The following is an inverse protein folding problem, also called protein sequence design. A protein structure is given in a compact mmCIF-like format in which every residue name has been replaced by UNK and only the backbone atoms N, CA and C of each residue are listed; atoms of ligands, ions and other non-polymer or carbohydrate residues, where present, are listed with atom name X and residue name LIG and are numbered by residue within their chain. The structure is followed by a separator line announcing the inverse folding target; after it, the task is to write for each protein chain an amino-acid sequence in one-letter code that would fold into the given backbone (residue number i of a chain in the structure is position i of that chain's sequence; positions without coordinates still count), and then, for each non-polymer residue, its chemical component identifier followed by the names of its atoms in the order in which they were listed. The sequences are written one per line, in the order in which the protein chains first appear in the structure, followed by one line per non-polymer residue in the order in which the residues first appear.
data_IF_447557958759
#
_entry.id   IF_447557958759
#
_cell.length_a   1.000
_cell.length_b   1.000
_cell.length_c   1.000
_cell.angle_alpha   90.00
_cell.angle_beta   90.00
_cell.angle_gamma   90.00
#
_symmetry.space_group_name_H-M   'P 1'
#
loop_
_entity.id
_entity.type
_entity.pdbx_description
1 polymer ?
#
# COMPACT_ATOMS: atom_id res chain seq x y z
N UNK A 1 12.48 27.93 -33.03
CA UNK A 1 11.24 28.97 -32.97
C UNK A 1 9.85 28.66 -31.88
N UNK A 2 9.88 27.28 -31.18
CA UNK A 2 8.63 26.85 -30.74
C UNK A 2 8.89 27.31 -29.22
N UNK A 3 9.99 27.77 -28.27
CA UNK A 3 9.93 28.64 -26.89
C UNK A 3 9.62 29.89 -26.79
N UNK A 4 9.41 30.44 -28.25
CA UNK A 4 8.65 31.58 -27.99
C UNK A 4 7.48 31.83 -27.81
N UNK A 5 6.65 30.78 -27.98
CA UNK A 5 5.29 30.55 -28.64
C UNK A 5 4.69 30.42 -26.61
N UNK A 6 5.69 30.33 -25.92
CA UNK A 6 4.74 29.68 -24.27
C UNK A 6 4.75 31.10 -23.27
N UNK A 7 5.53 32.08 -24.24
CA UNK A 7 5.29 33.29 -23.34
C UNK A 7 4.19 34.21 -23.39
N UNK A 8 2.85 33.43 -23.93
CA UNK A 8 1.64 34.29 -24.27
C UNK A 8 0.66 33.69 -24.13
N UNK A 9 0.97 32.65 -23.10
CA UNK A 9 -0.36 31.64 -22.92
C UNK A 9 -1.24 32.34 -21.78
N UNK A 10 -2.31 32.38 -21.75
CA UNK A 10 -3.08 32.82 -20.57
C UNK A 10 -3.12 31.93 -19.36
N UNK A 11 -2.34 32.10 -18.46
CA UNK A 11 -2.12 31.32 -17.31
C UNK A 11 -3.20 31.66 -15.88
N UNK A 12 -3.76 30.62 -15.88
CA UNK A 12 -4.65 31.06 -14.22
C UNK A 12 -3.99 30.24 -13.33
N UNK A 13 -3.78 31.06 -12.62
CA UNK A 13 -3.03 30.81 -11.13
C UNK A 13 -3.60 30.60 -10.31
N UNK A 14 -4.20 29.21 -9.51
CA UNK A 14 -5.09 28.95 -8.52
C UNK A 14 -4.68 28.70 -7.34
N UNK A 15 -4.62 29.33 -6.13
CA UNK A 15 -3.90 29.84 -5.15
C UNK A 15 -4.21 28.51 -4.23
N UNK A 16 -3.86 27.65 -3.55
CA UNK A 16 -4.63 26.50 -2.75
C UNK A 16 -4.18 25.67 -1.45
N UNK A 17 -3.61 26.96 -0.82
CA UNK A 17 -3.02 27.60 0.02
C UNK A 17 -1.61 27.29 0.54
N UNK A 18 -1.04 26.80 1.74
CA UNK A 18 0.19 27.02 1.85
C UNK A 18 0.29 25.42 2.65
N UNK A 19 1.61 24.54 2.66
CA UNK A 19 2.18 23.68 3.43
C UNK A 19 2.74 23.90 4.86
N UNK A 20 2.69 23.27 5.70
CA UNK A 20 2.92 23.65 6.74
C UNK A 20 4.26 24.61 7.27
N UNK A 21 5.03 24.32 6.29
CA UNK A 21 6.76 24.90 6.17
C UNK A 21 6.37 26.42 5.37
N UNK A 22 4.99 27.09 5.64
CA UNK A 22 4.72 27.92 4.62
C UNK A 22 4.92 27.94 3.24
N UNK A 23 5.36 27.38 2.42
CA UNK A 23 5.52 27.37 0.79
C UNK A 23 3.95 27.31 0.24
N UNK A 24 3.86 28.54 -0.52
CA UNK A 24 2.31 28.94 -1.09
C UNK A 24 2.32 27.64 -1.88
N UNK A 25 1.27 26.89 -1.93
CA UNK A 25 0.58 26.01 -2.90
C UNK A 25 -0.67 26.58 -4.03
N UNK A 26 -0.03 26.46 -5.22
CA UNK A 26 -0.56 26.71 -6.59
C UNK A 26 -0.88 26.13 -7.79
N UNK A 27 -2.05 25.73 -8.40
CA UNK A 27 -2.34 25.28 -9.63
C UNK A 27 -2.16 25.91 -10.98
N UNK A 28 -1.17 26.00 -11.50
CA UNK A 28 -1.08 26.94 -12.41
C UNK A 28 -1.79 25.91 -14.09
N UNK A 29 -3.16 26.54 -14.75
CA UNK A 29 -3.77 26.00 -15.45
C UNK A 29 -3.60 26.36 -16.89
N UNK A 30 -2.69 26.32 -17.65
CA UNK A 30 -2.43 26.92 -19.20
C UNK A 30 -3.47 26.31 -20.23
N UNK A 31 -4.21 28.10 -20.81
CA UNK A 31 -5.24 27.71 -21.79
C UNK A 31 -4.38 27.58 -23.13
N UNK A 32 -4.67 27.42 -23.95
CA UNK A 32 -4.42 27.91 -25.22
C UNK A 32 -5.25 29.08 -25.89
N UNK A 33 -4.80 29.96 -26.44
CA UNK A 33 -5.65 31.44 -26.82
C UNK A 33 -6.81 31.26 -27.54
N UNK A 34 -6.71 29.98 -28.28
CA UNK A 34 -7.89 29.31 -29.26
C UNK A 34 -9.44 29.25 -28.55
N UNK A 35 -9.28 28.68 -27.39
CA UNK A 35 -10.45 28.10 -26.54
C UNK A 35 -10.51 28.97 -25.18
N UNK A 36 -11.70 29.77 -25.97
CA UNK A 36 -12.91 29.95 -24.72
C UNK A 36 -12.62 31.05 -23.21
N UNK A 37 -12.23 32.13 -23.22
CA UNK A 37 -12.43 32.83 -22.45
C UNK A 37 -13.24 32.40 -21.10
N UNK A 38 -14.25 31.85 -21.70
CA UNK A 38 -15.45 31.17 -20.88
C UNK A 38 -14.85 30.24 -19.80
N UNK A 39 -14.35 29.49 -20.68
CA UNK A 39 -13.77 28.22 -19.71
C UNK A 39 -12.92 28.82 -18.65
N UNK A 40 -12.05 29.73 -19.12
CA UNK A 40 -10.67 30.39 -18.20
C UNK A 40 -11.34 30.67 -17.15
N UNK A 41 -13.07 31.54 -17.34
CA UNK A 41 -13.71 31.96 -16.38
C UNK A 41 -14.21 31.19 -15.62
N UNK A 42 -15.03 30.16 -15.61
CA UNK A 42 -15.56 28.90 -15.71
C UNK A 42 -14.11 28.39 -14.50
N UNK A 43 -13.41 27.70 -14.57
CA UNK A 43 -11.94 27.41 -13.78
C UNK A 43 -11.70 28.55 -12.33
N UNK A 44 -11.47 29.94 -13.02
CA UNK A 44 -11.64 30.86 -11.78
C UNK A 44 -12.79 30.80 -10.73
N UNK A 45 -14.31 30.45 -11.28
CA UNK A 45 -14.59 30.48 -10.68
C UNK A 45 -14.59 28.99 -9.86
N UNK A 46 -14.48 28.25 -10.09
CA UNK A 46 -14.42 27.05 -9.40
C UNK A 46 -13.18 27.03 -8.12
N UNK A 47 -12.27 27.83 -8.06
CA UNK A 47 -11.29 27.73 -7.61
C UNK A 47 -11.59 27.62 -5.79
N UNK A 48 -12.58 28.78 -5.56
CA UNK A 48 -12.52 28.63 -4.10
C UNK A 48 -13.50 27.39 -4.30
N UNK A 49 -14.47 26.62 -4.49
CA UNK A 49 -15.00 25.18 -4.48
C UNK A 49 -13.89 24.19 -4.36
N UNK A 50 -13.20 24.29 -5.35
CA UNK A 50 -11.69 23.21 -4.93
C UNK A 50 -10.87 23.57 -3.91
N UNK A 51 -10.71 24.84 -3.34
CA UNK A 51 -10.00 24.96 -2.24
C UNK A 51 -10.61 24.93 -0.77
N UNK A 52 -12.00 24.67 -0.88
CA UNK A 52 -12.97 24.60 0.37
C UNK A 52 -12.75 22.96 0.38
N UNK A 53 -13.00 22.08 -0.41
CA UNK A 53 -13.31 20.63 -1.20
C UNK A 53 -12.03 20.07 -0.30
N UNK A 54 -10.65 20.73 -0.77
CA UNK A 54 -8.91 20.51 -0.54
C UNK A 54 -8.81 20.42 0.97
N UNK A 55 -9.20 21.89 1.67
CA UNK A 55 -9.28 21.98 3.13
C UNK A 55 -10.15 20.34 4.11
N UNK A 56 -11.24 20.23 3.37
CA UNK A 56 -12.56 19.54 3.54
C UNK A 56 -11.83 18.20 3.85
N UNK A 57 -10.88 17.84 2.62
CA UNK A 57 -10.29 16.28 2.85
C UNK A 57 -8.67 16.31 3.75
N UNK A 58 -8.23 17.84 4.00
CA UNK A 58 -7.25 17.62 5.12
C UNK A 58 -8.13 17.85 6.21
N UNK A 59 -8.87 17.57 6.62
CA UNK A 59 -9.00 17.92 7.79
C UNK A 59 -10.26 16.45 7.99
N UNK A 60 -10.68 16.30 7.01
CA UNK A 60 -10.94 14.78 7.34
C UNK A 60 -9.91 13.57 7.63
N UNK A 61 -8.53 13.58 6.70
CA UNK A 61 -7.72 13.03 7.13
C UNK A 61 -6.91 13.60 8.24
N UNK A 62 -6.66 14.33 8.45
CA UNK A 62 -6.52 14.72 10.39
C UNK A 62 -7.02 14.27 11.42
N UNK A 63 -8.40 14.33 10.93
CA UNK A 63 -9.60 13.36 11.90
C UNK A 63 -8.97 12.03 12.18
N UNK A 64 -9.19 11.53 11.06
CA UNK A 64 -8.67 9.82 10.70
C UNK A 64 -7.31 9.51 11.41
N UNK A 65 -6.18 10.83 11.53
CA UNK A 65 -5.03 10.37 12.27
C UNK A 65 -5.08 11.03 13.63
N UNK A 66 -6.28 11.52 14.33
CA UNK A 66 -5.93 11.49 15.57
C UNK A 66 -6.97 10.26 16.42
N UNK A 67 -7.64 9.90 15.56
CA UNK A 67 -8.47 8.90 15.68
C UNK A 67 -7.94 7.44 15.67
N UNK A 68 -6.70 7.20 14.80
CA UNK A 68 -5.33 6.32 15.01
C UNK A 68 -4.38 6.43 16.24
N UNK A 69 -4.59 7.77 16.57
CA UNK A 69 -3.27 7.91 18.14
C UNK A 69 -4.32 7.60 19.12
N UNK A 70 -5.57 8.03 19.33
CA UNK A 70 -6.39 8.23 20.34
C UNK A 70 -6.72 6.28 20.41
N UNK A 71 -7.02 5.57 19.50
CA UNK A 71 -6.37 4.06 19.94
C UNK A 71 -5.31 2.91 20.05
N UNK A 72 -4.38 4.06 20.25
CA UNK A 72 -2.88 3.37 20.70
C UNK A 72 -2.36 3.51 22.21
N UNK A 73 -3.66 4.43 22.89
CA UNK A 73 -3.10 4.69 24.38
C UNK A 73 -4.55 4.04 25.44
N UNK A 74 -4.42 2.98 25.81
CA UNK A 74 -2.88 2.88 27.43
C UNK A 74 -2.66 1.42 27.63
N UNK A 75 -1.24 1.08 27.61
CA UNK A 75 -0.26 0.59 27.85
C UNK A 75 0.86 0.40 28.79
N UNK A 76 0.63 1.46 29.94
CA UNK A 76 1.61 1.93 30.88
C UNK A 76 1.14 2.77 31.98
N UNK A 77 0.12 1.62 32.94
CA UNK A 77 -0.23 1.98 34.19
C UNK A 77 -0.49 0.86 34.91
N UNK A 78 0.41 -0.09 35.24
CA UNK A 78 0.81 -0.81 35.94
C UNK A 78 2.06 -1.50 36.65
N UNK A 79 3.17 -0.75 36.56
CA UNK A 79 4.43 -1.13 37.12
C UNK A 79 4.78 -0.37 38.37
N UNK A 80 4.01 0.32 39.01
CA UNK A 80 4.87 0.78 40.29
C UNK A 80 4.84 -0.06 41.38
N UNK A 81 6.21 -0.61 41.43
CA UNK A 81 6.69 -1.62 42.76
C UNK A 81 7.56 -2.04 42.75
N UNK A 82 9.21 -1.99 42.92
CA UNK A 82 10.21 -3.00 42.56
C UNK A 82 11.70 -1.48 42.92
N UNK A 83 12.14 -2.04 43.89
CA UNK A 83 13.58 -0.85 43.76
C UNK A 83 14.72 -1.52 43.65
N UNK A 84 15.98 -1.18 43.04
CA UNK A 84 17.18 -1.54 43.29
C UNK A 84 18.11 -1.19 41.98
N UNK A 85 19.26 0.05 42.31
CA UNK A 85 20.14 -0.74 41.95
C UNK A 85 20.97 -0.37 40.56
N UNK A 86 21.22 0.89 40.09
CA UNK A 86 22.74 1.05 40.29
C UNK A 86 23.70 0.28 38.51
N UNK A 87 23.96 1.27 37.84
CA UNK A 87 25.14 1.59 37.44
C UNK A 87 25.89 0.24 36.75
N UNK A 88 26.12 0.75 35.30
CA UNK A 88 27.24 0.52 34.31
C UNK A 88 27.38 0.16 33.00
N UNK A 89 27.67 1.35 32.14
CA UNK A 89 28.33 1.02 30.80
C UNK A 89 29.42 1.02 31.14
N UNK A 90 30.27 -0.08 30.04
CA UNK A 90 30.71 0.77 29.09
C UNK A 90 31.24 -0.19 27.98
N UNK A 91 31.28 1.05 26.99
CA UNK A 91 31.96 0.95 25.90
C UNK A 91 32.68 -0.53 24.99
N UNK A 92 32.42 -0.36 23.21
CA UNK A 92 33.76 -1.00 22.54
C UNK A 92 34.26 -2.20 22.22
N UNK A 93 34.33 -2.32 20.89
CA UNK A 93 35.13 -3.17 20.16
C UNK A 93 35.77 -4.98 20.61
N UNK A 94 35.28 -5.88 19.56
CA UNK A 94 35.96 -6.57 19.39
C UNK A 94 35.40 -7.42 18.00
N UNK A 95 36.11 -7.60 16.73
CA UNK A 95 35.60 -8.73 15.64
C UNK A 95 36.81 -9.79 16.81
N UNK A 96 36.31 -10.92 16.31
CA UNK A 96 37.16 -11.99 15.79
C UNK A 96 36.50 -13.07 14.55
N UNK A 97 37.82 -13.39 13.43
CA UNK A 97 37.72 -14.17 12.45
C UNK A 97 38.00 -15.41 13.13
N UNK A 98 37.54 -16.73 12.38
CA UNK A 98 37.68 -18.10 11.98
C UNK A 98 38.14 -18.99 13.01
N UNK A 99 37.57 -20.11 12.99
CA UNK A 99 38.40 -21.37 12.23
C UNK A 99 37.10 -22.27 12.97
N UNK A 100 36.86 -23.63 11.73
CA UNK A 100 36.09 -24.72 11.46
C UNK A 100 36.04 -25.81 12.64
N UNK A 101 35.02 -26.67 12.08
CA UNK A 101 34.68 -28.19 12.62
C UNK A 101 33.59 -28.14 13.76
N UNK A 102 32.93 -28.47 12.96
CA UNK A 102 32.23 -29.73 12.17
C UNK A 102 30.88 -30.83 12.80
N UNK A 103 30.62 -31.39 11.85
CA UNK A 103 29.39 -32.67 12.27
C UNK A 103 27.98 -32.09 12.63
N UNK A 104 27.59 -32.75 11.67
CA UNK A 104 26.19 -33.27 11.58
C UNK A 104 25.60 -33.54 13.01
N UNK A 105 24.10 -32.83 12.49
CA UNK A 105 22.53 -33.49 12.77
C UNK A 105 21.52 -32.73 12.01
N UNK A 106 21.55 -33.14 11.07
CA UNK A 106 20.48 -33.27 10.45
C UNK A 106 19.01 -33.77 11.12
N UNK A 107 18.76 -32.91 11.44
CA UNK A 107 17.37 -32.63 12.08
C UNK A 107 16.15 -32.33 11.28
N UNK A 108 15.41 -33.14 10.62
CA UNK A 108 14.46 -32.80 9.56
C UNK A 108 13.71 -31.81 10.02
N UNK A 109 12.79 -30.60 9.61
CA UNK A 109 11.81 -29.70 10.40
C UNK A 109 10.81 -31.24 10.75
N UNK A 110 10.03 -30.87 12.19
CA UNK A 110 9.18 -31.79 12.74
C UNK A 110 7.75 -31.08 11.23
N UNK A 111 7.33 -32.76 10.93
CA UNK A 111 6.39 -32.53 10.01
C UNK A 111 5.48 -31.55 10.71
N UNK A 112 5.30 -30.09 9.27
CA UNK A 112 4.19 -29.60 9.60
C UNK A 112 2.98 -30.38 10.59
N UNK A 113 2.28 -29.53 11.56
CA UNK A 113 1.24 -29.93 12.63
C UNK A 113 -0.09 -30.13 11.24
N UNK A 114 -0.06 -31.00 11.14
CA UNK A 114 -1.88 -31.61 10.46
C UNK A 114 -2.47 -30.57 10.38
N UNK A 115 -2.89 -29.42 9.52
CA UNK A 115 -3.59 -28.40 9.79
C UNK A 115 -5.22 -28.85 10.27
N UNK A 116 -5.31 -28.46 11.44
CA UNK A 116 -6.61 -28.39 12.25
C UNK A 116 -7.47 -27.98 11.39
N UNK A 117 -8.63 -28.97 11.13
CA UNK A 117 -9.91 -28.71 9.98
C UNK A 117 -10.41 -27.87 10.65
N UNK A 118 -10.79 -27.14 11.97
CA UNK A 118 -11.05 -25.90 12.36
C UNK A 118 -10.69 -25.07 12.10
N UNK A 119 -9.22 -24.59 12.61
CA UNK A 119 -8.58 -23.48 11.71
C UNK A 119 -8.79 -22.80 10.20
N UNK A 120 -9.00 -24.33 9.54
CA UNK A 120 -9.11 -24.14 7.73
C UNK A 120 -10.55 -23.68 7.64
N UNK A 121 -11.27 -23.69 8.90
CA UNK A 121 -12.93 -23.36 8.78
C UNK A 121 -13.37 -21.95 9.03
N UNK A 122 -12.29 -21.77 10.10
CA UNK A 122 -11.92 -20.43 10.91
C UNK A 122 -11.73 -19.21 9.78
N UNK A 123 -10.36 -19.74 8.63
CA UNK A 123 -9.79 -19.33 7.89
C UNK A 123 -10.47 -18.75 7.10
N UNK A 124 -11.68 -19.71 6.36
CA UNK A 124 -12.77 -19.74 5.20
C UNK A 124 -13.64 -18.90 5.44
N UNK A 125 -14.00 -18.87 7.39
CA UNK A 125 -14.98 -17.90 7.46
C UNK A 125 -14.55 -16.40 7.55
N UNK A 126 -13.55 -16.19 7.73
CA UNK A 126 -12.79 -14.58 7.93
C UNK A 126 -12.69 -13.90 6.39
N UNK A 127 -12.56 -15.23 5.90
CA UNK A 127 -12.49 -14.24 4.14
C UNK A 127 -13.48 -14.44 3.68
N UNK A 128 -14.45 -15.49 4.19
CA UNK A 128 -15.99 -14.78 3.35
C UNK A 128 -16.26 -13.48 4.24
N UNK A 129 -16.35 -13.33 5.01
CA UNK A 129 -16.70 -12.08 5.67
C UNK A 129 -15.79 -11.05 4.93
N UNK A 130 -14.38 -11.14 4.95
CA UNK A 130 -13.35 -10.08 4.05
C UNK A 130 -14.18 -9.79 2.85
N UNK A 131 -14.38 -10.41 2.03
CA UNK A 131 -15.04 -10.46 0.95
C UNK A 131 -16.80 -9.90 1.27
N UNK A 132 -17.51 -9.93 1.65
CA UNK A 132 -18.87 -9.67 1.93
C UNK A 132 -18.58 -8.05 2.38
N UNK A 133 -17.20 -7.55 3.26
CA UNK A 133 -16.76 -6.17 3.74
C UNK A 133 -15.99 -5.69 2.53
N UNK A 134 -15.31 -6.45 1.85
CA UNK A 134 -15.13 -5.82 0.09
C UNK A 134 -16.22 -5.24 -0.44
N UNK A 135 -17.16 -6.32 -0.67
CA UNK A 135 -18.39 -5.68 -1.74
C UNK A 135 -19.18 -4.63 -1.09
N UNK A 136 -19.17 -4.48 0.07
CA UNK A 136 -19.91 -3.31 1.21
C UNK A 136 -18.98 -1.82 0.46
N UNK A 137 -17.81 -2.07 0.10
CA UNK A 137 -16.99 -0.94 -0.16
C UNK A 137 -15.99 -0.66 1.94
N UNK A 138 -16.05 -1.86 2.56
CA UNK A 138 -15.29 -1.52 3.84
C UNK A 138 -14.10 -1.80 3.68
N UNK A 139 -12.95 -1.25 2.92
CA UNK A 139 -11.79 -2.10 2.59
C UNK A 139 -11.10 -2.22 3.80
N UNK A 140 -10.69 -1.13 4.95
CA UNK A 140 -10.39 -1.64 5.46
C UNK A 140 -10.78 -2.31 6.76
N UNK A 141 -12.02 -2.99 6.66
CA UNK A 141 -11.93 -3.83 7.47
C UNK A 141 -11.88 -5.39 7.02
N UNK A 142 -12.17 -5.24 5.42
CA UNK A 142 -11.75 -6.36 4.72
C UNK A 142 -10.50 -6.89 4.93
N UNK A 143 -9.79 -5.65 4.86
CA UNK A 143 -8.21 -6.18 5.14
C UNK A 143 -7.61 -6.71 6.47
N UNK A 144 -8.25 -6.15 7.36
CA UNK A 144 -8.54 -7.04 8.90
C UNK A 144 -9.09 -8.42 8.90
N UNK A 145 -9.83 -8.20 8.24
CA UNK A 145 -10.88 -10.04 8.47
C UNK A 145 -9.57 -10.93 7.63
N UNK A 146 -8.91 -10.33 6.52
CA UNK A 146 -8.23 -11.33 5.85
C UNK A 146 -6.83 -11.87 6.53
N UNK A 147 -6.30 -10.59 7.23
CA UNK A 147 -5.03 -10.19 8.09
C UNK A 147 -6.07 -11.76 9.29
N UNK A 148 -6.72 -11.50 9.60
CA UNK A 148 -7.15 -12.91 11.05
C UNK A 148 -7.38 -14.22 9.91
N UNK A 149 -7.66 -14.18 8.71
CA UNK A 149 -7.74 -15.41 7.70
C UNK A 149 -5.68 -16.06 7.62
N UNK A 150 -5.43 -15.11 7.51
CA UNK A 150 -3.80 -15.69 7.40
C UNK A 150 -3.17 -16.15 8.81
N UNK A 151 -4.11 -15.29 10.27
CA UNK A 151 -3.12 -15.73 11.12
C UNK A 151 -3.74 -17.52 11.52
N UNK A 152 -5.00 -17.88 11.10
CA UNK A 152 -5.74 -18.95 10.91
C UNK A 152 -4.81 -20.07 10.08
N UNK A 153 -4.26 -19.71 9.25
CA UNK A 153 -3.72 -20.14 8.13
C UNK A 153 -2.60 -19.56 6.65
N UNK A 154 -1.52 -19.92 7.42
CA UNK A 154 -0.41 -18.75 6.92
C UNK A 154 -0.06 -19.14 4.99
N UNK A 155 -0.51 -20.20 5.41
CA UNK A 155 0.32 -21.07 3.79
C UNK A 155 -0.48 -20.63 2.34
N UNK A 156 -1.99 -20.39 2.95
CA UNK A 156 -2.96 -20.23 1.78
C UNK A 156 -2.75 -18.45 1.16
N UNK A 157 -1.88 -18.47 0.10
CA UNK A 157 -1.94 -17.32 -0.99
C UNK A 157 -2.53 -16.48 -1.22
N UNK A 158 -4.08 -17.28 -1.32
CA UNK A 158 -5.36 -16.50 -1.68
C UNK A 158 -5.60 -15.52 -0.88
N UNK A 159 -5.33 -15.67 0.50
CA UNK A 159 -5.42 -14.33 1.76
C UNK A 159 -4.81 -13.61 0.97
N UNK A 160 -3.29 -13.53 0.83
CA UNK A 160 -2.49 -12.26 1.15
C UNK A 160 -2.98 -11.69 -0.44
N UNK A 161 -3.52 -12.32 -1.05
CA UNK A 161 -3.96 -11.30 -2.56
C UNK A 161 -5.19 -10.94 -2.62
N UNK A 162 -6.25 -11.55 -1.85
CA UNK A 162 -7.22 -10.54 -1.71
C UNK A 162 -6.88 -9.43 -0.43
N UNK A 163 -6.38 -9.76 0.17
CA UNK A 163 -5.78 -8.71 1.36
C UNK A 163 -4.81 -7.27 0.23
N UNK A 164 -3.99 -7.96 -0.45
CA UNK A 164 -3.60 -6.85 -1.10
C UNK A 164 -4.63 -5.78 -2.40
N UNK A 165 -5.54 -6.77 -2.71
CA UNK A 165 -6.79 -5.91 -3.43
C UNK A 165 -7.09 -5.41 -2.43
N UNK A 166 -7.46 -5.41 -1.74
CA UNK A 166 -7.85 -4.21 -0.27
C UNK A 166 -7.19 -2.88 0.10
N UNK A 167 -5.89 -3.25 -0.06
CA UNK A 167 -4.74 -2.10 0.16
C UNK A 167 -4.61 -1.45 -1.09
N UNK A 168 -4.67 -2.22 -2.35
CA UNK A 168 -4.95 -0.70 -3.57
C UNK A 168 -5.83 -0.40 -3.98
N UNK A 169 -7.20 -1.15 -2.99
CA UNK A 169 -8.58 -0.15 -2.79
C UNK A 169 -7.99 1.16 -2.18
N UNK A 170 -7.60 1.03 -0.91
CA UNK A 170 -7.59 2.07 0.25
C UNK A 170 -6.16 2.86 -0.42
N UNK A 171 -5.45 2.87 -1.38
CA UNK A 171 -4.10 3.71 -2.32
C UNK A 171 -3.40 3.15 -1.38
N UNK A 172 -3.07 2.28 -0.35
CA UNK A 172 -1.89 1.66 0.28
C UNK A 172 -1.05 0.85 -0.45
N UNK A 173 -0.07 1.29 -1.85
CA UNK A 173 0.65 0.88 -2.55
C UNK A 173 1.56 0.15 -2.19
N UNK A 174 2.19 0.85 -1.45
CA UNK A 174 3.75 -0.33 -0.51
C UNK A 174 3.35 -1.55 0.18
N UNK A 175 2.23 -1.53 0.88
CA UNK A 175 1.50 -2.21 1.89
C UNK A 175 1.08 -3.30 0.58
N UNK A 176 0.32 -3.31 -0.18
CA UNK A 176 -0.22 -3.88 -1.60
C UNK A 176 1.01 -4.66 -2.39
N UNK A 177 1.90 -4.06 -2.23
CA UNK A 177 2.92 -4.64 -3.01
C UNK A 177 3.67 -5.70 -2.37
N UNK A 178 3.56 -5.41 -1.01
CA UNK A 178 4.06 -6.49 0.10
C UNK A 178 3.58 -7.61 0.41
N UNK A 179 2.07 -7.36 0.45
CA UNK A 179 1.50 -8.63 0.27
C UNK A 179 1.57 -9.39 -1.24
N UNK A 180 1.74 -9.07 -1.98
CA UNK A 180 1.27 -9.76 -3.10
C UNK A 180 2.80 -10.60 -3.06
N UNK A 181 3.97 -10.10 -2.86
CA UNK A 181 5.08 -10.26 -2.27
C UNK A 181 4.87 -11.62 -1.54
N UNK A 182 4.28 -11.56 -0.85
CA UNK A 182 4.37 -12.70 0.19
C UNK A 182 3.52 -14.14 -0.44
N UNK A 183 2.27 -13.92 -1.18
CA UNK A 183 1.71 -14.47 -2.05
C UNK A 183 2.07 -15.75 -3.00
N UNK A 184 3.53 -14.46 -3.83
CA UNK A 184 4.29 -15.04 -5.00
C UNK A 184 5.53 -15.80 -4.20
N UNK A 185 5.45 -16.09 -3.12
CA UNK A 185 6.41 -16.99 -2.43
C UNK A 185 5.47 -18.45 -1.99
N UNK A 186 4.02 -18.46 -2.30
CA UNK A 186 3.47 -19.83 -1.94
C UNK A 186 3.36 -20.63 -3.27
N UNK A 187 3.28 -21.86 -3.46
CA UNK A 187 2.75 -21.96 -4.80
C UNK A 187 1.04 -21.99 -5.11
N UNK A 188 1.34 -20.67 -5.70
CA UNK A 188 -0.03 -20.12 -6.56
C UNK A 188 -0.33 -21.29 -7.72
N UNK A 189 -1.66 -21.09 -8.13
CA UNK A 189 -2.53 -21.46 -9.43
C UNK A 189 -2.27 -20.75 -10.20
N UNK A 190 -1.70 -20.91 -11.27
CA UNK A 190 -1.56 -19.89 -12.76
C UNK A 190 -2.24 -18.48 -12.77
N UNK A 191 -3.72 -19.24 -12.47
CA UNK A 191 -4.84 -17.86 -12.71
C UNK A 191 -4.64 -17.16 -11.44
N UNK A 192 -4.28 -16.98 -10.33
CA UNK A 192 -3.82 -16.64 -9.29
C UNK A 192 -2.82 -15.83 -9.41
N UNK A 193 -1.56 -16.29 -9.60
CA UNK A 193 -0.34 -16.21 -10.01
C UNK A 193 -0.73 -14.58 -10.67
N UNK A 194 -1.31 -14.68 -11.99
CA UNK A 194 -1.54 -13.82 -12.86
C UNK A 194 -1.80 -12.61 -12.39
N UNK A 195 -3.11 -13.15 -11.63
CA UNK A 195 -4.11 -11.80 -10.82
C UNK A 195 -3.01 -11.09 -9.29
N UNK A 196 -1.77 -11.92 -8.86
CA UNK A 196 -1.07 -11.69 -7.74
C UNK A 196 0.08 -10.49 -8.28
N UNK A 197 0.02 -11.00 -9.87
CA UNK A 197 1.36 -10.53 -10.58
C UNK A 197 0.52 -8.65 -11.41
N UNK A 198 -0.64 -8.47 -11.92
CA UNK A 198 -0.96 -7.66 -12.19
C UNK A 198 -1.57 -6.79 -10.80
N UNK A 199 -2.18 -7.29 -9.73
CA UNK A 199 -2.26 -6.49 -8.51
C UNK A 199 -0.58 -5.73 -8.45
N UNK A 200 0.52 -6.58 -8.21
CA UNK A 200 1.81 -6.11 -7.84
C UNK A 200 1.96 -4.87 -8.89
N UNK A 201 1.66 -5.18 -10.29
CA UNK A 201 2.14 -4.56 -11.46
C UNK A 201 1.35 -2.36 -11.13
N UNK A 202 0.00 -3.30 -10.52
CA UNK A 202 -0.83 -2.08 -10.60
C UNK A 202 0.05 -1.10 -9.17
N UNK A 203 0.66 -1.64 -8.05
CA UNK A 203 0.80 -1.16 -6.79
C UNK A 203 2.22 -0.14 -7.16
N UNK A 204 3.10 -1.04 -8.41
CA UNK A 204 4.09 -0.23 -8.78
C UNK A 204 4.42 0.88 -9.57
N UNK A 205 3.22 0.69 -10.69
CA UNK A 205 2.91 1.71 -11.55
C UNK A 205 2.64 2.84 -10.20
N UNK A 206 1.83 2.63 -9.35
CA UNK A 206 1.41 3.95 -8.36
C UNK A 206 2.41 4.29 -8.28
N UNK A 207 3.66 3.46 -7.60
CA UNK A 207 4.76 3.86 -6.67
C UNK A 207 5.79 4.61 -7.40
N UNK A 208 5.34 4.62 -8.76
CA UNK A 208 6.76 4.93 -10.19
C UNK A 208 7.92 3.90 -10.44
N UNK A 209 7.23 2.85 -9.99
CA UNK A 209 8.92 1.69 -10.34
C UNK A 209 8.41 0.85 -11.31
N UNK A 210 8.31 1.75 -12.68
CA UNK A 210 7.72 1.58 -14.11
C UNK A 210 8.21 0.26 -14.69
N UNK A 211 9.66 -0.28 -14.33
CA UNK A 211 10.21 -0.71 -14.77
C UNK A 211 10.30 -2.22 -14.24
N UNK A 212 10.12 -2.38 -12.72
CA UNK A 212 9.77 -3.21 -12.07
C UNK A 212 7.93 -3.88 -12.76
N UNK A 213 6.90 -3.06 -12.59
CA UNK A 213 5.64 -3.18 -13.11
C UNK A 213 5.40 -4.22 -14.51
N UNK A 214 6.59 -3.49 -15.79
CA UNK A 214 6.79 -4.08 -16.34
C UNK A 214 6.93 -5.39 -16.39
N UNK A 215 7.93 -5.51 -15.56
CA UNK A 215 8.69 -6.97 -15.72
C UNK A 215 6.92 -7.95 -15.18
N UNK A 216 6.51 -7.57 -14.40
CA UNK A 216 5.49 -7.97 -13.70
C UNK A 216 4.25 -8.56 -14.63
N UNK A 217 3.92 -7.19 -15.74
CA UNK A 217 2.87 -7.44 -16.46
C UNK A 217 3.58 -8.27 -17.72
N UNK A 218 4.62 -8.30 -18.34
CA UNK A 218 5.19 -9.30 -18.91
C UNK A 218 5.27 -10.91 -18.20
N UNK A 219 5.09 -10.65 -17.11
CA UNK A 219 4.54 -12.32 -16.64
C UNK A 219 3.64 -13.02 -16.63
N UNK A 220 2.53 -11.57 -16.53
CA UNK A 220 1.23 -11.55 -16.92
C UNK A 220 0.92 -12.47 -18.02
N UNK A 221 1.41 -11.73 -18.89
CA UNK A 221 0.93 -11.90 -20.47
C UNK A 221 1.64 -13.63 -20.56
N UNK A 222 2.77 -14.12 -20.27
CA UNK A 222 3.36 -15.57 -20.45
C UNK A 222 2.21 -16.63 -19.69
N UNK A 223 1.78 -15.95 -18.53
CA UNK A 223 1.04 -17.09 -18.00
C UNK A 223 -1.05 -16.71 -18.68
N UNK A 224 -1.39 -15.97 -18.72
CA UNK A 224 -2.65 -15.23 -19.61
C UNK A 224 -2.40 -14.51 -20.78
N UNK A 225 -1.92 -15.08 -21.92
CA UNK A 225 -1.35 -14.07 -23.14
C UNK A 225 -2.91 -13.63 -23.50
N UNK A 226 -4.00 -13.70 -23.15
CA UNK A 226 -5.05 -13.01 -23.78
C UNK A 226 -5.26 -12.01 -22.19
N UNK A 227 -4.77 -11.63 -21.58
CA UNK A 227 -5.46 -11.10 -20.57
C UNK A 227 -5.44 -9.41 -21.14
N UNK A 228 -6.27 -8.89 -21.33
CA UNK A 228 -6.91 -7.25 -21.19
C UNK A 228 -5.81 -6.18 -20.78
N UNK A 229 -6.15 -6.00 -19.78
CA UNK A 229 -5.44 -5.10 -18.72
C UNK A 229 -3.94 -5.22 -18.91
N UNK A 230 -3.32 -6.10 -18.62
CA UNK A 230 -2.09 -6.47 -18.82
C UNK A 230 -1.70 -6.25 -20.12
N UNK A 231 -1.81 -5.94 -21.13
CA UNK A 231 -1.76 -5.55 -22.53
C UNK A 231 -1.81 -3.92 -22.36
N UNK A 232 -3.06 -3.40 -21.86
CA UNK A 232 -3.32 -2.02 -21.42
C UNK A 232 -2.16 -1.12 -21.11
N UNK A 233 -1.95 -1.79 -19.82
CA UNK A 233 -1.04 -0.92 -18.79
C UNK A 233 0.71 -1.00 -19.18
N UNK A 234 0.76 -1.71 -20.57
CA UNK A 234 2.15 -1.83 -21.31
C UNK A 234 2.28 -1.07 -22.56
N UNK A 235 1.50 -0.59 -22.68
CA UNK A 235 1.22 0.09 -24.08
C UNK A 235 1.45 1.93 -23.66
#
# INVERSE_FOLDING_TARGET
NCLATLAQCPVVVVPLGSVADGTPLAVALMGCPRFDARLLAVAAKMGPIMQEAFEGVKQGLADVVRKQEQQQQPLQQEQAGGKGEQQQQPSAAAVPKAAAAGVSATAAPPPAPAVDPRRLERAERFKARGNELFKAGKYADAAVEYGKAINEHPENPVYYNNRAMAFLKLFRFEQAEEECNKALRFDLKEADKAKALLRRATARSALQKHNEAERDLRQVLAVEPNNRQAREDLQ
#
